data_IF_502567831088
#
_entry.id   IF_502567831088
#
_cell.length_a   1.000
_cell.length_b   1.000
_cell.length_c   1.000
_cell.angle_alpha   90.00
_cell.angle_beta   90.00
_cell.angle_gamma   90.00
#
_symmetry.space_group_name_H-M   'P 1'
#
loop_
_entity.id
_entity.type
_entity.pdbx_description
1 polymer ?
#
# COMPACT_ATOMS: atom_id res chain seq x y z
N UNK A 1 -20.96 7.47 9.25
CA UNK A 1 -19.55 7.60 8.35
C UNK A 1 -18.85 6.29 7.83
N UNK A 2 -18.33 6.86 6.52
CA UNK A 2 -17.50 5.15 6.19
C UNK A 2 -16.53 5.85 5.93
N UNK A 3 -15.44 5.11 6.33
CA UNK A 3 -14.00 5.61 6.34
C UNK A 3 -13.37 4.10 5.41
N UNK A 4 -13.14 4.64 4.52
CA UNK A 4 -11.95 3.99 3.27
C UNK A 4 -10.20 3.86 3.72
N UNK A 5 -9.63 3.02 3.38
CA UNK A 5 -8.69 2.24 3.83
C UNK A 5 -8.04 1.15 2.91
N UNK A 6 -6.54 0.83 2.72
CA UNK A 6 -6.47 0.17 1.75
C UNK A 6 -7.05 -1.46 1.91
N UNK A 7 -6.65 -2.23 0.73
CA UNK A 7 -7.68 -3.50 0.73
C UNK A 7 -6.88 -4.73 1.99
N UNK A 8 -5.70 -4.19 1.84
CA UNK A 8 -4.76 -4.97 2.23
C UNK A 8 -4.69 -4.48 4.08
N UNK A 9 -5.46 -3.57 4.77
CA UNK A 9 -6.03 -3.41 5.83
C UNK A 9 -6.71 -4.43 7.08
N UNK A 10 -7.99 -5.42 6.55
CA UNK A 10 -8.73 -6.36 6.77
C UNK A 10 -7.60 -7.32 7.68
N UNK A 11 -6.59 -7.84 7.43
CA UNK A 11 -5.77 -8.44 8.41
C UNK A 11 -5.11 -8.17 9.75
N UNK A 12 -4.88 -6.70 9.77
CA UNK A 12 -4.24 -5.94 10.93
C UNK A 12 -5.33 -5.98 11.91
N UNK A 13 -6.52 -5.44 11.52
CA UNK A 13 -7.83 -5.81 12.37
C UNK A 13 -7.90 -7.06 13.30
N UNK A 14 -7.76 -8.45 12.35
CA UNK A 14 -8.14 -9.85 13.36
C UNK A 14 -6.31 -9.90 13.79
N UNK A 15 -5.54 -9.20 13.10
CA UNK A 15 -4.26 -10.15 14.28
C UNK A 15 -4.14 -9.16 15.55
N UNK A 16 -4.30 -7.65 15.20
CA UNK A 16 -3.73 -7.09 16.62
C UNK A 16 -5.12 -6.72 17.77
N UNK A 17 -6.31 -7.62 17.32
CA UNK A 17 -7.84 -7.26 17.91
C UNK A 17 -7.28 -8.74 19.32
N UNK A 18 -8.08 -8.42 20.27
CA UNK A 18 -7.94 -9.12 21.63
C UNK A 18 -9.50 -9.25 22.04
N UNK A 19 -10.31 -10.13 22.11
CA UNK A 19 -10.04 -11.86 21.06
C UNK A 19 -9.99 -11.44 19.52
N UNK A 20 -9.40 -12.44 19.39
CA UNK A 20 -8.85 -12.36 17.36
C UNK A 20 -10.14 -12.82 16.87
N UNK A 21 -10.90 -12.23 15.92
CA UNK A 21 -12.32 -12.54 15.93
C UNK A 21 -11.85 -13.86 14.26
N UNK A 22 -12.68 -14.42 13.95
CA UNK A 22 -13.25 -15.20 13.05
C UNK A 22 -12.78 -14.55 11.85
N UNK A 23 -13.28 -13.34 11.65
CA UNK A 23 -13.60 -12.34 9.98
C UNK A 23 -13.00 -10.98 10.25
N UNK A 24 -12.42 -10.83 9.41
CA UNK A 24 -11.93 -9.06 9.62
C UNK A 24 -13.74 -8.47 10.04
N UNK A 25 -13.46 -7.08 10.85
CA UNK A 25 -14.69 -6.49 10.92
C UNK A 25 -14.54 -5.04 9.99
N UNK A 26 -13.32 -5.10 8.97
CA UNK A 26 -13.70 -4.61 7.73
C UNK A 26 -13.64 -5.40 6.49
N UNK A 27 -14.31 -4.75 5.20
CA UNK A 27 -14.60 -5.10 3.83
C UNK A 27 -14.20 -4.76 3.03
N UNK A 28 -13.56 -5.59 1.73
CA UNK A 28 -12.67 -4.98 0.62
C UNK A 28 -13.55 -4.62 -0.20
N UNK A 29 -14.35 -3.26 -0.54
CA UNK A 29 -14.97 -2.78 -2.09
C UNK A 29 -13.94 -3.40 -3.12
N UNK A 30 -14.26 -4.74 -3.82
CA UNK A 30 -12.75 -4.48 -4.83
C UNK A 30 -12.93 -3.65 -6.01
N UNK A 31 -13.98 -3.73 -6.45
CA UNK A 31 -14.67 -3.00 -7.33
C UNK A 31 -14.23 -1.21 -7.40
N UNK A 32 -13.69 -0.83 -6.63
CA UNK A 32 -13.44 0.60 -6.09
C UNK A 32 -11.95 0.56 -6.42
N UNK A 33 -11.08 -0.26 -6.00
CA UNK A 33 -9.88 -0.71 -5.53
C UNK A 33 -8.78 0.06 -6.79
N UNK A 34 -7.86 1.17 -6.48
CA UNK A 34 -6.93 1.62 -6.85
C UNK A 34 -5.47 0.93 -7.25
N UNK A 35 -4.70 0.34 -7.92
CA UNK A 35 -3.89 0.45 -7.26
C UNK A 35 -2.47 1.69 -7.02
N UNK A 36 -2.03 1.29 -5.69
CA UNK A 36 -0.72 2.59 -5.55
C UNK A 36 0.70 1.45 -5.25
N UNK A 37 1.55 2.28 -5.77
CA UNK A 37 2.82 1.77 -5.41
C UNK A 37 3.64 2.68 -4.43
N UNK A 38 4.05 2.35 -3.49
CA UNK A 38 4.94 3.35 -2.34
C UNK A 38 6.71 3.00 -3.07
N UNK A 39 7.17 4.45 -3.35
CA UNK A 39 8.66 4.42 -3.50
C UNK A 39 9.52 5.14 -2.66
N UNK A 40 10.85 4.57 -2.75
CA UNK A 40 11.86 5.44 -1.59
C UNK A 40 12.70 6.04 -2.61
N UNK A 41 13.30 6.88 -2.69
CA UNK A 41 13.98 7.80 -3.21
C UNK A 41 14.87 8.39 -2.72
N UNK A 42 16.38 8.33 -2.97
CA UNK A 42 17.70 9.09 -3.12
C UNK A 42 17.79 10.63 -2.93
N UNK A 43 17.65 11.35 -2.32
CA UNK A 43 17.44 13.02 -2.82
C UNK A 43 19.11 13.28 -3.40
N UNK A 44 19.65 14.16 -4.43
CA UNK A 44 20.16 14.47 -4.92
C UNK A 44 21.45 14.98 -4.28
N UNK A 45 21.15 15.83 -3.26
CA UNK A 45 21.88 16.33 -2.16
C UNK A 45 22.11 15.83 -0.36
N UNK A 46 21.45 14.15 -0.78
CA UNK A 46 22.18 13.73 0.63
C UNK A 46 23.15 13.86 1.04
N UNK A 47 23.73 14.28 2.14
CA UNK A 47 24.57 14.45 2.55
C UNK A 47 25.41 13.04 3.43
N UNK A 48 24.85 11.84 3.52
CA UNK A 48 25.60 10.57 3.13
C UNK A 48 24.92 9.63 1.94
N UNK A 49 25.23 9.52 0.11
CA UNK A 49 24.53 9.11 -0.26
C UNK A 49 24.79 7.74 -0.41
N UNK A 50 25.92 7.02 0.20
CA UNK A 50 26.25 6.05 0.28
C UNK A 50 25.25 5.04 0.98
N UNK A 51 25.12 5.60 2.35
CA UNK A 51 24.13 5.06 3.12
C UNK A 51 23.11 4.95 2.65
N UNK A 52 22.33 5.99 2.06
CA UNK A 52 21.12 6.05 1.53
C UNK A 52 20.78 5.48 0.64
N UNK A 53 22.00 4.93 -0.34
CA UNK A 53 21.85 4.07 -1.47
C UNK A 53 21.56 2.20 -1.13
N UNK A 54 22.80 2.03 0.25
CA UNK A 54 22.57 0.87 1.01
C UNK A 54 21.38 0.55 1.80
N UNK A 55 20.54 1.62 2.23
CA UNK A 55 19.43 1.61 2.84
C UNK A 55 18.13 1.25 1.66
N UNK A 56 18.19 1.90 0.28
CA UNK A 56 17.18 0.99 -0.72
C UNK A 56 17.83 -0.09 -0.88
N UNK A 57 18.77 -0.22 -1.31
CA UNK A 57 19.08 -1.89 -1.74
C UNK A 57 18.73 -2.86 -0.56
N UNK A 58 18.72 -2.35 0.58
CA UNK A 58 17.86 -3.21 1.44
C UNK A 58 16.67 -3.06 1.84
N UNK A 59 16.12 -2.26 1.29
CA UNK A 59 14.50 -2.53 1.03
C UNK A 59 13.69 -3.59 0.24
N UNK A 60 14.99 -3.92 -1.00
CA UNK A 60 14.93 -4.55 -2.36
C UNK A 60 14.79 -5.85 -1.97
N UNK A 61 15.48 -6.32 -0.42
CA UNK A 61 16.12 -7.70 -0.18
C UNK A 61 15.07 -8.42 -0.06
N UNK A 62 15.40 -9.80 -0.19
CA UNK A 62 14.10 -10.51 0.28
C UNK A 62 13.97 -10.88 1.52
N UNK A 63 14.35 -10.31 2.55
CA UNK A 63 14.19 -10.43 3.86
C UNK A 63 12.95 -9.02 4.14
N UNK A 64 13.49 -8.25 3.53
CA UNK A 64 12.53 -6.92 4.12
C UNK A 64 10.92 -7.25 3.14
N UNK A 65 11.67 -7.66 1.99
CA UNK A 65 9.97 -8.18 1.20
C UNK A 65 9.07 -8.78 2.16
N UNK A 66 9.74 -9.68 2.73
CA UNK A 66 9.14 -10.99 3.73
C UNK A 66 8.26 -10.94 4.65
N UNK A 67 9.20 -9.66 5.24
CA UNK A 67 8.67 -8.78 6.88
C UNK A 67 7.37 -7.95 6.32
N UNK A 68 7.24 -7.21 5.26
CA UNK A 68 6.27 -5.92 4.81
C UNK A 68 4.67 -6.36 5.01
N UNK A 69 4.41 -7.46 4.96
CA UNK A 69 3.07 -7.82 4.91
C UNK A 69 2.48 -7.87 6.47
N UNK A 70 2.73 -8.33 7.31
CA UNK A 70 2.55 -8.84 8.73
C UNK A 70 3.39 -7.42 9.58
N UNK A 71 4.24 -6.45 9.34
CA UNK A 71 4.52 -5.41 9.42
C UNK A 71 3.70 -3.87 9.52
N UNK A 72 3.15 -3.82 7.70
CA UNK A 72 3.11 -2.93 7.49
C UNK A 72 1.99 -3.13 6.21
N UNK A 73 1.55 -4.13 6.33
CA UNK A 73 0.03 -4.56 5.82
C UNK A 73 0.04 -4.04 3.86
N UNK A 74 1.05 -4.04 3.72
CA UNK A 74 0.92 -4.19 2.43
C UNK A 74 1.82 -5.14 1.51
N UNK A 75 1.56 -5.46 -0.07
CA UNK A 75 1.90 -6.34 -1.03
C UNK A 75 3.24 -6.31 -0.98
N UNK A 76 4.35 -6.93 -0.92
CA UNK A 76 5.70 -6.93 -1.39
C UNK A 76 5.84 -6.96 -3.37
N UNK A 77 6.67 -5.96 -3.77
CA UNK A 77 6.86 -5.55 -5.18
C UNK A 77 8.12 -7.06 -5.75
N UNK A 78 8.30 -7.51 -4.80
CA UNK A 78 9.76 -8.50 -4.97
C UNK A 78 8.82 -9.69 -5.69
N UNK A 79 9.31 -9.90 -6.84
CA UNK A 79 8.39 -11.33 -7.55
C UNK A 79 8.66 -12.58 -6.47
N UNK A 80 8.10 -13.61 -6.41
CA UNK A 80 8.50 -14.87 -5.78
C UNK A 80 8.35 -14.39 -4.16
N UNK A 81 7.95 -13.34 -3.30
CA UNK A 81 7.99 -13.38 -1.80
C UNK A 81 7.03 -13.93 -1.55
N UNK A 82 7.04 -14.95 -0.46
CA UNK A 82 5.89 -15.89 -0.44
C UNK A 82 4.92 -14.55 0.94
N UNK A 83 3.54 -14.99 0.62
CA UNK A 83 2.93 -14.48 1.58
C UNK A 83 2.39 -15.08 2.49
N UNK A 84 2.53 -14.51 4.31
CA UNK A 84 1.82 -15.65 4.87
C UNK A 84 0.17 -15.68 4.49
N UNK A 85 -0.27 -17.01 5.52
CA UNK A 85 -1.41 -17.20 5.13
C UNK A 85 -2.68 -16.02 5.62
N UNK A 86 -2.16 -15.57 6.95
CA UNK A 86 -2.62 -14.58 8.04
C UNK A 86 -3.19 -13.41 7.02
N UNK A 87 -1.97 -13.25 6.73
CA UNK A 87 -2.36 -11.72 5.43
C UNK A 87 -2.83 -11.84 4.28
N UNK A 88 -3.59 -12.85 3.91
CA UNK A 88 -4.17 -13.46 2.49
C UNK A 88 -5.51 -14.25 2.83
N UNK A 89 -6.15 -14.36 4.08
CA UNK A 89 -7.01 -15.34 4.69
C UNK A 89 -8.23 -14.18 5.12
N UNK A 90 -8.02 -13.23 5.23
CA UNK A 90 -8.91 -12.01 5.41
C UNK A 90 -9.16 -10.84 4.67
N UNK A 91 -8.34 -10.71 3.42
CA UNK A 91 -8.38 -10.01 2.70
C UNK A 91 -7.25 -10.31 1.40
N UNK A 92 -7.69 -11.43 0.58
CA UNK A 92 -7.27 -11.47 -0.88
C UNK A 92 -7.15 -10.14 -1.51
N UNK A 93 -5.92 -10.48 -2.58
CA UNK A 93 -5.48 -9.57 -3.34
C UNK A 93 -6.96 -9.36 -4.11
N UNK A 94 -6.97 -7.85 -4.12
CA UNK A 94 -7.70 -7.41 -5.87
C UNK A 94 -7.29 -7.80 -6.91
N UNK A 95 -7.65 -8.75 -7.71
CA UNK A 95 -7.34 -9.22 -8.90
C UNK A 95 -6.61 -8.17 -10.14
N UNK A 96 -7.90 -7.29 -10.24
CA UNK A 96 -7.72 -6.59 -11.34
C UNK A 96 -8.60 -4.88 -10.84
N UNK A 97 -7.32 -4.43 -9.99
CA UNK A 97 -7.48 -3.36 -9.45
C UNK A 97 -7.46 -2.06 -10.42
N UNK A 98 -7.93 -0.68 -10.76
CA UNK A 98 -7.57 0.04 -11.24
C UNK A 98 -6.24 0.59 -11.21
N UNK A 99 -5.57 1.50 -12.93
CA UNK A 99 -4.69 1.65 -12.69
C UNK A 99 -4.54 2.44 -13.55
N UNK A 100 -3.62 3.94 -13.39
CA UNK A 100 -3.37 4.91 -14.48
C UNK A 100 -1.86 5.04 -14.69
N UNK A 101 -1.68 5.48 -16.24
CA UNK A 101 -0.18 5.36 -16.37
C UNK A 101 0.40 6.89 -15.33
N UNK A 102 1.52 6.37 -14.42
CA UNK A 102 2.03 7.54 -13.69
C UNK A 102 2.10 8.80 -14.70
N UNK A 103 2.86 9.46 -15.78
CA UNK A 103 2.87 10.32 -16.58
C UNK A 103 1.49 11.09 -16.85
N UNK A 104 0.21 10.40 -16.87
CA UNK A 104 -0.67 11.15 -17.07
C UNK A 104 -1.48 11.60 -15.65
N UNK A 105 -1.29 10.90 -13.93
CA UNK A 105 -1.49 11.21 -13.15
C UNK A 105 -0.13 12.57 -12.77
N UNK A 106 0.90 12.75 -13.07
CA UNK A 106 1.63 13.90 -13.06
C UNK A 106 1.04 15.17 -13.30
N UNK A 107 0.32 14.89 -15.17
CA UNK A 107 0.48 16.00 -15.85
C UNK A 107 -1.03 16.49 -15.01
N UNK A 108 -1.43 16.05 -14.48
CA UNK A 108 -3.22 16.27 -14.02
C UNK A 108 -3.33 16.23 -12.63
N UNK A 109 -3.08 16.10 -11.42
CA UNK A 109 -3.02 15.59 -10.07
C UNK A 109 -3.33 16.95 -9.41
N UNK A 110 -2.59 17.99 -10.15
CA UNK A 110 -2.95 19.22 -9.44
C UNK A 110 -4.26 19.88 -9.75
N UNK A 111 -4.64 19.59 -10.97
CA UNK A 111 -5.85 20.00 -11.54
C UNK A 111 -7.17 19.49 -10.56
N UNK A 112 -6.86 17.65 -10.90
CA UNK A 112 -7.86 17.21 -10.18
C UNK A 112 -8.12 17.58 -8.60
N UNK A 113 -6.90 17.46 -8.04
CA UNK A 113 -7.24 18.03 -6.48
C UNK A 113 -8.14 19.64 -6.57
N UNK A 114 -7.44 20.38 -7.19
CA UNK A 114 -8.05 21.75 -7.18
C UNK A 114 -9.42 21.56 -7.41
N UNK A 115 -10.05 20.78 -8.81
CA UNK A 115 -11.75 20.59 -9.17
C UNK A 115 -11.82 19.63 -7.69
N UNK A 116 -11.47 19.04 -6.95
CA UNK A 116 -12.58 18.24 -6.33
C UNK A 116 -12.79 18.74 -5.11
N UNK A 117 -11.96 19.46 -4.16
CA UNK A 117 -11.69 20.69 -3.14
C UNK A 117 -12.88 21.25 -3.40
N UNK A 118 -12.52 21.98 -4.69
CA UNK A 118 -13.77 23.03 -4.77
C UNK A 118 -15.02 22.89 -4.73
N UNK A 119 -15.31 21.50 -5.31
CA UNK A 119 -16.88 21.02 -5.34
C UNK A 119 -16.79 20.60 -4.36
N UNK A 120 -16.06 19.73 -3.20
CA UNK A 120 -16.58 19.09 -2.20
C UNK A 120 -16.74 20.50 -0.92
N UNK A 121 -15.90 20.64 -1.07
CA UNK A 121 -15.98 22.03 0.70
C UNK A 121 -16.02 23.14 -0.02
N UNK A 122 -17.39 23.66 -0.50
CA UNK A 122 -18.29 24.71 -0.37
C UNK A 122 -18.34 25.06 0.77
#
# INVERSE_FOLDING_TARGET
>A
PLVVSYASSPPAEVIYAEPRPKTAPTGVAYGTCFRQIEYAGLLSNARNPEGGKALLDFLLTKEFQEDMPLNMFVHPVREGTQLPPEFTEYGPSAENPGTMAPGKIAANRDQWVKSWTSLVLK
#
